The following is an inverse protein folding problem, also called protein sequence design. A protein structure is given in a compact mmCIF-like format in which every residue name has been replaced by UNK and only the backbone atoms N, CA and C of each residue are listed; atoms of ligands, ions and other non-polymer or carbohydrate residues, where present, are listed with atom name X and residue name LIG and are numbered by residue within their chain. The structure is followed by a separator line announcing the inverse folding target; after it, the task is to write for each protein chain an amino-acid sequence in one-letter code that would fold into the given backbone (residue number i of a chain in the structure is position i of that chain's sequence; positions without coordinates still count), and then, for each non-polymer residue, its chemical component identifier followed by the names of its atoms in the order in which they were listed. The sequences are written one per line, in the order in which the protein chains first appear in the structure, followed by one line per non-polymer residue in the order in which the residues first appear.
data_IF_157108074016
#
_entry.id   IF_157108074016
#
_cell.length_a   1.000
_cell.length_b   1.000
_cell.length_c   1.000
_cell.angle_alpha   90.00
_cell.angle_beta   90.00
_cell.angle_gamma   90.00
#
_symmetry.space_group_name_H-M   'P 1'
#
loop_
_entity.id
_entity.type
_entity.pdbx_description
1 polymer ?
#
# COMPACT_ATOMS: atom_id res chain seq x y z
N UNK A 1 -28.10 -23.19 -48.74
CA UNK A 1 -27.10 -23.15 -48.10
C UNK A 1 -26.72 -23.55 -47.04
N UNK A 2 -26.07 -25.06 -47.13
CA UNK A 2 -25.85 -26.22 -45.92
C UNK A 2 -25.16 -26.10 -44.81
N UNK A 3 -25.51 -26.02 -43.99
CA UNK A 3 -24.35 -25.56 -42.59
C UNK A 3 -23.20 -26.63 -42.59
N UNK A 4 -22.00 -26.53 -42.78
CA UNK A 4 -21.32 -28.12 -42.53
C UNK A 4 -21.00 -28.06 -41.00
N UNK A 5 -21.41 -29.17 -40.83
CA UNK A 5 -21.01 -30.04 -39.52
C UNK A 5 -19.82 -30.53 -39.36
N UNK A 6 -19.51 -29.47 -38.14
CA UNK A 6 -18.13 -29.45 -37.62
C UNK A 6 -17.96 -31.07 -36.75
N UNK A 7 -17.22 -31.83 -37.21
CA UNK A 7 -17.36 -32.97 -36.36
C UNK A 7 -16.43 -32.81 -35.45
N UNK A 8 -16.86 -33.08 -34.30
CA UNK A 8 -15.99 -32.71 -32.85
C UNK A 8 -15.13 -34.01 -32.65
N UNK A 9 -13.92 -33.59 -32.85
CA UNK A 9 -12.84 -34.68 -32.36
C UNK A 9 -12.89 -35.65 -31.43
N UNK A 10 -13.31 -36.89 -31.73
CA UNK A 10 -13.72 -38.02 -30.71
C UNK A 10 -12.36 -37.83 -28.86
N UNK A 11 -11.56 -37.20 -29.12
CA UNK A 11 -10.22 -36.81 -27.75
C UNK A 11 -11.42 -35.81 -26.62
N UNK A 12 -12.02 -34.45 -27.93
CA UNK A 12 -12.46 -33.59 -27.22
C UNK A 12 -13.78 -34.08 -25.73
N UNK A 13 -14.44 -35.49 -26.49
CA UNK A 13 -15.61 -35.83 -25.52
C UNK A 13 -14.95 -36.66 -24.63
N UNK A 14 -13.60 -38.04 -24.79
CA UNK A 14 -12.93 -37.95 -24.08
C UNK A 14 -12.32 -37.29 -22.59
N UNK A 15 -12.03 -36.34 -23.06
CA UNK A 15 -11.72 -35.16 -22.43
C UNK A 15 -12.62 -35.01 -21.38
N UNK A 16 -13.38 -34.35 -21.85
CA UNK A 16 -14.83 -33.65 -21.01
C UNK A 16 -15.49 -34.47 -20.29
N UNK A 17 -15.30 -35.84 -20.70
CA UNK A 17 -16.18 -37.30 -19.40
C UNK A 17 -15.26 -37.37 -18.71
N UNK A 18 -13.66 -37.26 -18.60
CA UNK A 18 -12.82 -37.29 -17.53
C UNK A 18 -12.99 -36.39 -16.79
N UNK A 19 -13.02 -34.81 -16.73
CA UNK A 19 -13.64 -33.71 -16.15
C UNK A 19 -14.81 -33.86 -15.40
N UNK A 20 -15.52 -34.30 -15.62
CA UNK A 20 -16.87 -35.09 -14.75
C UNK A 20 -16.87 -35.99 -14.29
N UNK A 21 -15.98 -36.86 -14.51
CA UNK A 21 -15.51 -38.25 -13.38
C UNK A 21 -14.29 -37.74 -12.29
N UNK A 22 -14.09 -36.71 -12.03
CA UNK A 22 -13.46 -36.26 -10.59
C UNK A 22 -14.63 -35.71 -9.78
N UNK A 23 -14.88 -36.54 -8.51
CA UNK A 23 -15.61 -36.31 -7.42
C UNK A 23 -14.99 -35.18 -6.63
N UNK A 24 -15.85 -33.89 -5.75
CA UNK A 24 -15.09 -33.06 -5.62
C UNK A 24 -15.02 -34.10 -4.20
N UNK A 25 -14.05 -33.81 -4.07
CA UNK A 25 -13.07 -34.58 -2.55
C UNK A 25 -13.01 -33.36 -1.46
N UNK A 26 -14.37 -32.73 -0.85
CA UNK A 26 -14.22 -32.38 0.22
C UNK A 26 -13.73 -33.00 1.44
N UNK A 27 -12.13 -32.94 1.70
CA UNK A 27 -12.44 -33.47 3.17
C UNK A 27 -12.98 -32.79 4.26
N UNK A 28 -13.72 -33.33 5.12
CA UNK A 28 -14.25 -33.19 6.22
C UNK A 28 -13.40 -32.79 7.47
N UNK A 29 -13.78 -31.22 7.72
CA UNK A 29 -13.16 -30.73 8.88
C UNK A 29 -13.71 -31.41 9.65
N UNK A 30 -13.49 -31.92 10.81
CA UNK A 30 -13.80 -32.62 11.60
C UNK A 30 -12.99 -31.39 12.89
N UNK A 31 -14.44 -30.55 13.21
CA UNK A 31 -14.49 -29.70 14.65
C UNK A 31 -14.54 -30.01 15.82
N UNK A 32 -13.21 -30.53 16.37
CA UNK A 32 -13.12 -31.05 17.89
C UNK A 32 -13.33 -29.30 18.42
N UNK A 33 -14.51 -29.82 19.05
CA UNK A 33 -14.69 -28.62 20.12
C UNK A 33 -13.66 -28.99 21.31
N UNK A 34 -12.79 -27.90 22.08
CA UNK A 34 -12.25 -28.17 23.03
C UNK A 34 -12.48 -26.87 23.95
N UNK A 35 -12.98 -27.27 25.29
CA UNK A 35 -13.59 -26.55 26.22
C UNK A 35 -12.63 -25.96 27.29
N UNK A 36 -12.04 -25.03 27.45
CA UNK A 36 -11.08 -24.25 28.17
C UNK A 36 -11.50 -23.09 28.44
N UNK A 37 -11.49 -22.76 30.30
CA UNK A 37 -12.26 -21.80 30.74
C UNK A 37 -12.00 -20.12 30.83
N UNK A 38 -12.91 -19.69 31.24
CA UNK A 38 -12.36 -18.36 31.62
C UNK A 38 -11.50 -17.91 32.74
N UNK A 39 -10.52 -16.82 32.51
CA UNK A 39 -9.58 -16.22 33.55
C UNK A 39 -10.65 -15.73 34.45
N UNK A 40 -10.41 -15.17 36.23
CA UNK A 40 -11.35 -14.32 36.91
C UNK A 40 -10.98 -12.95 37.03
N UNK A 41 -12.17 -12.69 37.30
CA UNK A 41 -12.19 -11.25 37.31
C UNK A 41 -11.40 -10.48 38.81
N UNK A 42 -10.56 -9.64 38.28
CA UNK A 42 -9.95 -8.89 39.91
C UNK A 42 -10.58 -7.60 39.61
N UNK A 43 -11.62 -7.61 40.68
CA UNK A 43 -11.87 -6.23 41.43
C UNK A 43 -10.99 -5.61 42.19
N UNK A 44 -10.81 -4.45 42.12
CA UNK A 44 -10.71 -3.50 43.52
C UNK A 44 -9.20 -3.61 43.83
N UNK A 45 -8.51 -2.28 43.89
CA UNK A 45 -8.29 -1.67 44.99
C UNK A 45 -8.36 0.09 45.56
N UNK A 46 -9.23 0.32 45.79
CA UNK A 46 -9.31 1.82 46.43
C UNK A 46 -8.07 2.10 47.17
N UNK A 47 -7.53 3.21 47.66
CA UNK A 47 -7.37 3.89 48.63
C UNK A 47 -5.85 4.56 48.11
N UNK A 48 -5.88 5.94 48.34
CA UNK A 48 -4.97 7.02 48.52
C UNK A 48 -4.97 8.51 48.68
N UNK A 49 -5.52 9.18 49.59
CA UNK A 49 -5.98 10.32 50.17
C UNK A 49 -4.90 10.74 50.94
N UNK A 50 -3.86 11.57 50.58
CA UNK A 50 -3.10 12.12 51.33
C UNK A 50 -2.95 14.11 50.92
N UNK A 51 -3.75 14.76 51.50
CA UNK A 51 -3.53 16.41 51.96
C UNK A 51 -2.28 16.36 52.64
N UNK A 52 -1.11 17.18 52.10
CA UNK A 52 -0.48 17.55 53.06
C UNK A 52 -0.06 18.98 52.17
N UNK A 53 0.05 20.01 53.38
CA UNK A 53 -0.04 21.32 53.06
C UNK A 53 1.41 21.59 52.96
N UNK A 54 1.84 23.01 51.83
CA UNK A 54 3.35 22.93 52.07
C UNK A 54 3.36 24.22 51.52
N UNK A 55 2.69 25.52 52.54
CA UNK A 55 3.02 26.88 52.29
C UNK A 55 4.54 27.06 52.93
N UNK A 56 5.37 27.41 52.01
CA UNK A 56 6.71 28.32 52.16
C UNK A 56 7.44 28.42 50.68
N UNK A 57 7.27 29.45 50.43
CA UNK A 57 7.71 30.97 51.15
C UNK A 57 9.32 31.31 50.76
N UNK A 58 9.03 31.08 49.30
CA UNK A 58 10.44 31.38 48.91
C UNK A 58 10.70 32.26 48.03
N UNK A 59 10.36 33.87 47.88
CA UNK A 59 10.86 34.70 46.94
C UNK A 59 11.90 34.92 45.84
N UNK A 60 12.04 34.10 45.69
CA UNK A 60 13.64 34.27 44.85
C UNK A 60 13.11 35.20 43.31
N UNK A 61 14.03 36.00 43.86
CA UNK A 61 14.24 37.51 42.24
C UNK A 61 14.36 36.73 41.28
N UNK A 62 13.94 36.95 40.21
CA UNK A 62 13.76 36.58 38.75
C UNK A 62 14.90 37.53 38.26
N UNK A 63 16.17 37.64 38.10
CA UNK A 63 16.89 37.98 37.46
C UNK A 63 16.56 37.54 36.37
N UNK A 64 15.82 38.37 35.64
CA UNK A 64 15.67 38.38 33.88
C UNK A 64 17.05 38.60 33.47
N UNK A 65 17.51 37.35 33.39
CA UNK A 65 18.87 37.25 32.05
C UNK A 65 18.25 37.57 30.51
N UNK A 66 18.26 38.37 29.56
CA UNK A 66 17.81 39.19 28.38
C UNK A 66 18.23 37.76 27.43
N UNK A 67 17.49 37.21 27.14
CA UNK A 67 17.18 35.77 26.12
C UNK A 67 18.03 36.56 24.91
N UNK A 68 19.06 35.69 25.13
CA UNK A 68 20.31 35.86 23.99
C UNK A 68 19.58 36.03 22.80
N UNK A 69 19.57 37.13 22.02
CA UNK A 69 18.78 37.24 20.75
C UNK A 69 19.77 35.79 19.37
N UNK A 70 20.76 35.15 19.88
CA UNK A 70 21.41 34.54 18.63
C UNK A 70 21.21 33.04 18.71
N UNK A 71 20.04 32.55 19.64
CA UNK A 71 20.44 30.92 19.57
C UNK A 71 18.97 30.72 18.59
N UNK A 72 18.52 31.60 17.94
CA UNK A 72 16.81 31.03 16.88
C UNK A 72 17.44 30.76 15.68
N UNK A 73 18.65 31.30 15.27
CA UNK A 73 19.43 31.32 14.17
C UNK A 73 19.59 30.08 13.23
N UNK A 74 20.84 29.54 14.56
CA UNK A 74 21.44 27.98 14.35
C UNK A 74 20.17 26.82 14.68
N UNK A 75 19.31 27.22 15.42
CA UNK A 75 18.58 25.90 15.06
C UNK A 75 17.04 25.94 14.22
N UNK A 76 17.27 26.99 13.20
CA UNK A 76 16.63 27.25 12.08
C UNK A 76 17.03 27.02 11.08
N UNK A 77 18.25 26.97 10.76
CA UNK A 77 19.73 26.25 9.70
C UNK A 77 19.52 24.79 9.54
N UNK A 78 19.53 24.28 11.07
CA UNK A 78 19.59 23.04 11.70
C UNK A 78 18.47 22.26 11.09
N UNK A 79 17.89 23.07 11.29
CA UNK A 79 15.79 21.82 10.90
C UNK A 79 15.82 22.28 9.38
N UNK A 80 16.07 23.28 8.62
CA UNK A 80 16.26 23.51 7.05
C UNK A 80 16.90 22.12 6.85
N UNK A 81 18.43 22.12 6.73
CA UNK A 81 19.40 21.03 6.56
C UNK A 81 18.70 19.38 7.04
N UNK A 82 17.67 19.42 7.89
CA UNK A 82 17.42 18.28 8.46
C UNK A 82 16.23 17.74 7.15
N UNK A 83 15.13 18.51 7.35
CA UNK A 83 13.58 18.82 6.14
C UNK A 83 14.57 18.62 4.46
N UNK A 84 15.52 19.00 4.15
CA UNK A 84 16.05 18.66 3.11
C UNK A 84 16.67 17.28 2.82
N UNK A 85 17.45 17.35 3.69
CA UNK A 85 17.99 15.53 3.88
C UNK A 85 16.78 14.81 4.17
N UNK A 86 15.74 14.77 4.76
CA UNK A 86 14.68 14.01 4.61
C UNK A 86 13.66 13.62 3.12
N UNK A 87 13.78 15.28 2.52
CA UNK A 87 13.50 15.07 1.14
C UNK A 87 13.79 14.67 0.20
N UNK A 88 15.44 14.66 0.03
CA UNK A 88 15.89 13.82 -0.81
C UNK A 88 16.44 12.35 -0.46
N UNK A 89 16.33 12.03 1.28
CA UNK A 89 15.51 10.50 1.31
C UNK A 89 14.43 9.61 0.66
N UNK A 90 13.67 10.83 1.32
CA UNK A 90 12.09 10.56 0.32
C UNK A 90 12.53 10.37 -1.06
N UNK A 91 13.18 10.91 -1.71
CA UNK A 91 12.99 11.09 -3.13
C UNK A 91 13.41 9.87 -4.04
N UNK A 92 14.94 9.37 -3.21
CA UNK A 92 16.27 8.43 -3.11
C UNK A 92 15.08 6.75 -2.92
N UNK A 93 14.19 6.77 -2.48
CA UNK A 93 13.13 5.47 -1.75
C UNK A 93 12.24 5.43 -2.56
N UNK A 94 11.88 6.62 -3.37
CA UNK A 94 10.50 6.30 -4.41
C UNK A 94 11.38 6.41 -5.63
N UNK A 95 12.58 6.67 -5.86
CA UNK A 95 13.13 6.12 -7.23
C UNK A 95 13.84 4.51 -7.22
N UNK A 96 13.79 4.04 -5.88
CA UNK A 96 14.74 2.71 -5.61
C UNK A 96 13.31 1.44 -5.80
N UNK A 97 12.37 2.27 -5.40
CA UNK A 97 10.90 0.82 -5.01
C UNK A 97 10.56 0.99 -6.78
N UNK A 98 10.30 2.79 -7.53
CA UNK A 98 10.24 2.15 -9.05
C UNK A 98 10.98 1.62 -9.91
N UNK A 99 12.44 1.74 -9.41
CA UNK A 99 13.23 1.04 -10.60
C UNK A 99 13.72 -0.71 -10.04
N UNK A 100 12.60 -0.63 -8.67
CA UNK A 100 12.72 -2.60 -8.52
C UNK A 100 10.78 -2.91 -9.02
N UNK A 101 10.51 -2.08 -8.96
CA UNK A 101 8.79 -2.56 -10.14
C UNK A 101 9.21 -2.58 -11.19
N UNK A 102 10.27 -1.55 -12.24
CA UNK A 102 10.34 -1.61 -13.30
C UNK A 102 11.18 -2.78 -13.91
N UNK A 103 12.31 -2.82 -13.13
CA UNK A 103 13.35 -3.80 -13.17
C UNK A 103 12.77 -5.56 -13.27
N UNK A 104 11.44 -5.59 -12.35
CA UNK A 104 11.04 -6.63 -11.90
C UNK A 104 9.81 -6.90 -13.29
N UNK A 105 9.70 -6.08 -13.94
CA UNK A 105 8.39 -6.08 -14.61
C UNK A 105 9.21 -6.13 -16.32
N UNK A 106 10.36 -5.53 -16.47
CA UNK A 106 11.51 -5.71 -17.98
C UNK A 106 12.21 -7.12 -17.41
N UNK A 107 12.78 -7.56 -16.49
CA UNK A 107 12.95 -9.29 -16.38
C UNK A 107 12.53 -9.65 -16.46
N UNK A 108 10.88 -9.72 -16.21
CA UNK A 108 9.98 -11.11 -16.37
C UNK A 108 9.65 -10.76 -17.96
N UNK A 109 9.56 -9.69 -18.74
CA UNK A 109 9.73 -9.29 -20.01
C UNK A 109 10.79 -10.36 -20.74
N UNK A 110 11.99 -9.90 -20.31
CA UNK A 110 13.03 -10.53 -21.16
C UNK A 110 13.27 -11.76 -21.18
N UNK A 111 12.16 -12.77 -19.88
CA UNK A 111 12.69 -14.03 -19.72
C UNK A 111 11.45 -14.57 -19.62
N UNK A 112 10.39 -14.35 -20.70
CA UNK A 112 8.86 -14.48 -20.92
C UNK A 112 8.83 -15.64 -21.74
N UNK A 113 8.46 -16.62 -20.87
CA UNK A 113 7.75 -18.33 -21.13
C UNK A 113 7.03 -17.96 -22.35
N UNK A 114 7.74 -18.61 -23.27
CA UNK A 114 7.05 -18.70 -24.86
C UNK A 114 5.75 -19.70 -24.18
N UNK A 115 4.86 -19.96 -25.52
CA UNK A 115 3.28 -20.85 -25.18
C UNK A 115 4.33 -22.26 -24.33
N UNK A 116 4.95 -22.65 -25.05
CA UNK A 116 5.40 -24.74 -25.03
C UNK A 116 5.98 -24.85 -24.10
N UNK A 117 6.48 -23.87 -23.17
CA UNK A 117 7.40 -23.72 -21.93
C UNK A 117 6.36 -23.35 -20.82
N UNK A 118 5.14 -23.35 -20.58
CA UNK A 118 3.77 -22.91 -19.93
C UNK A 118 4.57 -24.07 -18.78
N UNK A 119 5.06 -23.41 -17.60
CA UNK A 119 5.08 -25.10 -16.83
C UNK A 119 3.65 -24.93 -16.12
N UNK A 120 3.64 -26.87 -15.75
CA UNK A 120 2.33 -26.77 -15.09
C UNK A 120 1.55 -25.85 -13.67
N UNK A 121 1.11 -24.78 -14.43
CA UNK A 121 0.90 -23.54 -13.62
C UNK A 121 0.57 -23.58 -11.84
N UNK A 122 -0.07 -24.71 -11.69
CA UNK A 122 -0.53 -24.70 -10.43
C UNK A 122 0.16 -25.42 -9.37
N UNK A 123 1.52 -25.79 -9.70
CA UNK A 123 1.97 -26.82 -8.65
C UNK A 123 3.73 -25.51 -8.97
N UNK A 124 4.10 -25.04 -9.54
CA UNK A 124 5.78 -24.31 -9.20
C UNK A 124 5.78 -22.56 -8.68
N UNK A 125 4.57 -22.25 -8.88
CA UNK A 125 4.70 -20.71 -8.79
C UNK A 125 4.75 -20.42 -7.04
N UNK A 126 5.45 -19.78 -6.69
CA UNK A 126 5.58 -19.46 -5.07
C UNK A 126 4.87 -18.27 -4.61
N UNK A 127 4.57 -17.34 -5.84
CA UNK A 127 3.83 -16.01 -5.30
C UNK A 127 2.20 -16.49 -5.58
N UNK A 128 1.93 -17.67 -5.92
CA UNK A 128 0.55 -18.05 -6.22
C UNK A 128 -0.76 -17.97 -5.66
N UNK A 129 0.10 -18.22 -4.68
CA UNK A 129 -1.20 -18.01 -3.34
C UNK A 129 -1.33 -16.76 -2.81
N UNK A 130 -0.67 -15.90 -3.20
CA UNK A 130 -0.46 -14.69 -2.65
C UNK A 130 -1.50 -13.74 -4.64
N UNK A 131 -1.41 -14.06 -5.05
CA UNK A 131 -1.87 -14.15 -6.52
C UNK A 131 -3.57 -14.01 -6.42
N UNK A 132 -3.81 -15.78 -6.05
CA UNK A 132 -4.87 -16.49 -6.00
C UNK A 132 -6.24 -15.77 -4.55
N UNK A 133 -5.10 -15.93 -3.52
CA UNK A 133 -6.18 -15.56 -2.67
C UNK A 133 -6.13 -14.02 -2.22
N UNK A 134 -5.51 -13.10 -2.25
CA UNK A 134 -4.75 -11.83 -1.56
C UNK A 134 -5.26 -10.87 -3.22
N UNK A 135 -4.48 -10.67 -3.97
CA UNK A 135 -4.99 -9.90 -5.24
C UNK A 135 -5.82 -10.25 -5.58
N UNK A 136 -6.51 -11.37 -5.90
CA UNK A 136 -7.70 -11.55 -7.03
C UNK A 136 -9.15 -11.43 -5.81
N UNK A 137 -8.82 -11.94 -4.65
CA UNK A 137 -9.99 -11.35 -4.04
C UNK A 137 -9.85 -10.32 -3.10
N UNK A 138 -9.12 -9.83 -2.98
CA UNK A 138 -8.56 -8.46 -1.65
C UNK A 138 -8.23 -7.54 -2.35
N UNK A 139 -7.68 -7.51 -3.45
CA UNK A 139 -7.02 -6.30 -4.14
C UNK A 139 -7.43 -5.42 -4.26
N UNK A 140 -8.36 -5.41 -4.78
CA UNK A 140 -9.69 -3.72 -4.97
C UNK A 140 -9.77 -3.14 -3.73
N UNK A 141 -9.45 -3.67 -2.46
CA UNK A 141 -9.65 -3.17 -1.04
C UNK A 141 -8.45 -3.20 -0.49
N UNK A 142 -7.12 -3.38 -0.98
CA UNK A 142 -5.70 -3.09 -0.57
C UNK A 142 -4.94 -1.94 -0.50
N UNK A 143 -6.11 -1.20 -1.32
CA UNK A 143 -5.38 0.69 -0.91
C UNK A 143 -6.15 1.06 0.53
N UNK A 144 -7.57 0.34 0.66
CA UNK A 144 -8.40 0.80 1.64
C UNK A 144 -7.54 0.39 2.83
N UNK A 145 -7.39 -1.13 3.13
CA UNK A 145 -6.59 -1.77 4.48
C UNK A 145 -5.32 -0.55 4.55
N UNK A 146 -4.40 -0.33 3.50
CA UNK A 146 -3.68 0.52 3.77
C UNK A 146 -3.45 1.91 4.02
N UNK A 147 -4.78 2.76 3.77
CA UNK A 147 -5.63 3.85 4.31
C UNK A 147 -5.86 3.27 6.31
N UNK A 148 -6.52 2.32 6.55
CA UNK A 148 -6.84 1.85 7.55
C UNK A 148 -5.68 2.18 8.55
N UNK A 149 -4.63 1.38 7.99
CA UNK A 149 -3.43 1.22 9.13
C UNK A 149 -2.45 3.15 9.08
N UNK A 150 -2.85 3.86 8.05
CA UNK A 150 -2.73 5.22 8.20
C UNK A 150 -3.48 5.65 9.44
N UNK A 151 -4.36 5.70 9.21
CA UNK A 151 -5.78 6.31 10.19
C UNK A 151 -5.51 5.37 11.81
N UNK A 152 -4.91 4.25 11.88
CA UNK A 152 -5.29 3.48 13.30
C UNK A 152 -3.40 4.25 13.56
N UNK A 153 -2.39 4.64 12.93
CA UNK A 153 -1.60 4.92 13.00
C UNK A 153 -1.81 6.36 13.71
N UNK A 154 -2.54 7.37 13.26
CA UNK A 154 -2.80 8.46 13.32
C UNK A 154 -3.42 8.73 14.99
N UNK A 155 -4.42 8.26 14.67
CA UNK A 155 -5.37 7.88 16.20
C UNK A 155 -4.51 7.65 17.22
N UNK A 156 -3.42 6.57 16.52
CA UNK A 156 -2.54 6.00 18.21
C UNK A 156 -1.37 7.20 18.50
N UNK A 157 -1.11 8.13 17.58
CA UNK A 157 0.01 9.10 18.08
C UNK A 157 -1.26 10.20 18.67
N UNK A 158 -2.57 10.28 18.42
CA UNK A 158 -3.19 11.75 18.73
C UNK A 158 -3.18 11.08 20.12
N UNK A 159 -3.39 9.87 20.91
CA UNK A 159 -4.12 9.55 21.89
C UNK A 159 -3.19 9.46 22.55
N UNK A 160 -1.74 9.19 22.09
CA UNK A 160 -0.42 8.79 23.03
C UNK A 160 0.27 10.12 23.06
N UNK A 161 0.40 10.84 22.01
CA UNK A 161 1.14 12.14 21.95
C UNK A 161 0.49 13.50 21.66
N UNK A 162 -0.61 13.35 22.31
CA UNK A 162 -1.41 14.61 21.82
C UNK A 162 -1.47 15.29 20.24
N UNK A 163 -0.56 14.39 19.88
CA UNK A 163 -0.42 15.35 18.41
C UNK A 163 -1.01 14.96 17.01
N UNK A 164 -1.57 15.84 16.80
CA UNK A 164 -2.56 15.86 15.18
C UNK A 164 -1.34 15.19 14.29
N UNK A 165 -1.60 14.06 13.76
CA UNK A 165 -1.12 14.23 12.67
C UNK A 165 -1.87 14.60 11.65
N UNK A 166 -1.57 14.94 10.62
CA UNK A 166 -2.24 15.83 9.73
C UNK A 166 -2.80 14.61 8.43
N UNK A 167 -4.23 14.93 8.43
CA UNK A 167 -4.76 13.60 7.96
C UNK A 167 -4.33 13.46 6.39
N UNK A 168 -4.39 12.03 5.75
CA UNK A 168 -3.79 11.99 4.41
C UNK A 168 -4.71 12.98 3.53
N UNK A 169 -3.81 13.52 2.95
CA UNK A 169 -4.25 14.33 1.77
C UNK A 169 -3.98 14.07 0.83
N UNK A 170 -3.81 12.65 0.94
CA UNK A 170 -3.89 11.78 -0.29
C UNK A 170 -5.37 10.77 0.06
N UNK A 171 -5.91 11.22 0.62
CA UNK A 171 -7.11 9.93 0.78
C UNK A 171 -7.89 9.72 -0.55
N UNK A 172 -8.09 11.19 -1.17
CA UNK A 172 -8.68 11.08 -2.52
C UNK A 172 -7.73 10.03 -3.64
N UNK A 173 -6.52 10.28 -3.61
CA UNK A 173 -5.82 9.28 -4.08
C UNK A 173 -6.29 7.28 -3.70
N UNK A 174 -5.95 7.11 -2.74
CA UNK A 174 -6.63 5.85 -2.54
C UNK A 174 -8.17 5.79 -2.48
N UNK A 175 -8.81 6.33 -2.61
CA UNK A 175 -10.09 6.28 -3.09
C UNK A 175 -10.24 6.29 -4.41
N UNK A 176 -9.64 7.00 -5.18
CA UNK A 176 -9.31 6.86 -7.33
C UNK A 176 -8.91 5.94 -7.47
N UNK A 177 -7.75 5.34 -6.74
CA UNK A 177 -7.58 3.88 -7.11
C UNK A 177 -7.83 2.45 -6.93
N UNK A 178 -8.53 3.10 -5.88
CA UNK A 178 -9.59 1.89 -5.38
C UNK A 178 -11.15 1.62 -6.35
N UNK A 179 -11.36 2.79 -6.77
CA UNK A 179 -12.73 2.56 -7.42
C UNK A 179 -11.83 2.66 -9.23
N UNK A 180 -10.93 2.76 -9.80
CA UNK A 180 -10.46 2.45 -10.99
C UNK A 180 -9.67 1.19 -10.96
N UNK A 181 -10.23 0.28 -9.88
CA UNK A 181 -9.68 -1.32 -9.83
C UNK A 181 -11.22 -1.54 -9.89
N UNK A 182 -11.84 -0.98 -8.84
CA UNK A 182 -13.60 -1.95 -8.89
C UNK A 182 -13.65 -1.65 -10.53
N UNK A 183 -13.57 -0.73 -11.45
CA UNK A 183 -13.85 -0.10 -12.45
C UNK A 183 -13.52 -1.37 -13.21
N UNK A 184 -11.96 -1.22 -13.34
CA UNK A 184 -11.30 -2.47 -14.38
C UNK A 184 -11.98 -3.85 -14.00
N UNK A 185 -12.40 -4.49 -12.29
CA UNK A 185 -12.79 -5.62 -12.39
C UNK A 185 -14.54 -5.77 -12.68
N UNK A 186 -15.39 -4.31 -12.72
CA UNK A 186 -16.41 -4.78 -13.32
C UNK A 186 -16.67 -4.82 -14.91
N UNK A 187 -15.84 -4.03 -15.59
CA UNK A 187 -15.45 -3.88 -16.84
C UNK A 187 -15.14 -5.26 -17.58
N UNK A 188 -14.28 -6.07 -16.88
CA UNK A 188 -14.24 -7.02 -16.57
C UNK A 188 -14.59 -8.34 -17.03
N UNK A 189 -15.83 -7.77 -15.65
CA UNK A 189 -16.60 -9.58 -14.88
C UNK A 189 -18.04 -9.20 -16.05
N UNK A 190 -18.30 -7.63 -16.32
CA UNK A 190 -19.23 -7.53 -17.24
C UNK A 190 -19.36 -8.29 -18.67
N UNK A 191 -18.48 -8.83 -18.87
CA UNK A 191 -17.88 -8.97 -20.30
C UNK A 191 -17.97 -8.29 -21.42
N UNK A 192 -17.90 -6.67 -21.05
CA UNK A 192 -17.97 -5.58 -21.65
C UNK A 192 -16.33 -5.48 -22.96
N UNK A 193 -15.67 -6.20 -22.61
CA UNK A 193 -14.57 -6.65 -23.37
C UNK A 193 -14.78 -7.58 -24.39
N UNK A 194 -15.89 -8.43 -24.80
CA UNK A 194 -16.63 -9.28 -25.25
C UNK A 194 -17.31 -7.74 -26.70
N UNK A 195 -17.82 -6.85 -25.99
CA UNK A 195 -18.31 -5.88 -27.11
C UNK A 195 -17.21 -5.29 -27.80
N UNK A 196 -16.14 -4.97 -27.28
CA UNK A 196 -14.37 -4.91 -28.00
C UNK A 196 -14.35 -5.83 -29.33
N UNK A 197 -14.15 -6.63 -28.39
CA UNK A 197 -13.60 -8.31 -29.29
C UNK A 197 -14.93 -8.30 -30.74
N UNK A 198 -16.00 -7.52 -30.91
CA UNK A 198 -16.65 -7.26 -31.67
C UNK A 198 -16.48 -6.50 -33.31
N UNK A 199 -15.72 -5.48 -32.88
CA UNK A 199 -15.12 -4.19 -33.89
C UNK A 199 -13.40 -5.15 -34.24
N UNK A 200 -12.73 -6.08 -33.43
CA UNK A 200 -11.99 -5.93 -33.84
C UNK A 200 -11.67 -7.99 -34.33
N UNK A 201 -11.25 -8.03 -36.07
CA UNK A 201 -11.02 -9.05 -35.92
C UNK A 201 -10.94 -10.40 -35.42
N UNK A 202 -11.35 -11.58 -35.60
CA UNK A 202 -11.73 -12.96 -34.87
C UNK A 202 -10.07 -13.60 -34.33
N UNK A 203 -9.20 -12.89 -35.35
CA UNK A 203 -7.46 -13.68 -35.14
C UNK A 203 -7.37 -12.78 -33.86
N UNK A 204 -7.17 -11.58 -33.35
CA UNK A 204 -7.22 -10.82 -32.35
C UNK A 204 -8.26 -11.01 -30.86
N UNK A 205 -9.40 -11.55 -31.17
CA UNK A 205 -10.27 -11.85 -30.24
C UNK A 205 -10.15 -12.83 -29.40
N UNK A 206 -8.49 -13.69 -29.23
CA UNK A 206 -8.76 -14.47 -28.32
C UNK A 206 -9.08 -13.99 -26.91
N UNK A 207 -10.22 -14.43 -26.34
CA UNK A 207 -11.06 -14.19 -25.14
C UNK A 207 -10.05 -13.82 -23.82
N UNK A 208 -8.78 -14.42 -23.66
CA UNK A 208 -8.02 -14.57 -22.58
C UNK A 208 -7.38 -13.60 -22.31
N UNK A 209 -7.71 -12.79 -21.55
CA UNK A 209 -6.84 -11.92 -20.60
C UNK A 209 -6.25 -10.61 -21.59
N UNK A 210 -7.50 -9.53 -22.23
CA UNK A 210 -7.12 -7.96 -22.72
C UNK A 210 -6.57 -7.50 -21.87
N UNK A 211 -5.25 -6.96 -21.49
CA UNK A 211 -4.24 -6.12 -21.11
C UNK A 211 -4.05 -7.23 -19.46
N UNK A 212 -2.83 -7.18 -19.48
CA UNK A 212 -2.12 -7.81 -17.97
C UNK A 212 -2.72 -6.62 -16.83
N UNK A 213 -4.10 -7.20 -16.83
CA UNK A 213 -4.65 -6.28 -15.41
C UNK A 213 -3.93 -6.77 -14.13
N UNK A 214 -3.08 -7.52 -13.44
CA UNK A 214 -2.21 -7.43 -12.36
C UNK A 214 -1.34 -6.76 -12.95
N UNK A 215 -0.22 -6.31 -14.04
CA UNK A 215 1.01 -5.55 -14.08
C UNK A 215 0.35 -3.73 -14.12
N UNK A 216 -0.75 -3.74 -14.58
CA UNK A 216 -1.58 -2.45 -14.44
C UNK A 216 -2.07 -2.43 -12.85
N UNK A 217 -2.60 -3.02 -12.53
CA UNK A 217 -3.23 -3.23 -11.12
C UNK A 217 -2.07 -3.20 -9.93
N UNK A 218 -1.01 -4.13 -10.28
CA UNK A 218 0.57 -4.01 -9.25
C UNK A 218 0.86 -2.57 -9.59
N UNK A 219 0.76 -1.52 -10.63
CA UNK A 219 1.22 -0.56 -10.62
C UNK A 219 0.31 0.93 -9.54
N UNK A 220 -0.40 0.56 -9.41
CA UNK A 220 -1.58 0.95 -8.61
C UNK A 220 -1.40 0.87 -7.02
N UNK A 221 -1.04 -0.34 -7.05
CA UNK A 221 -0.95 -0.84 -5.57
C UNK A 221 0.40 -0.29 -5.33
N UNK A 222 1.63 -0.41 -5.68
CA UNK A 222 2.84 -0.15 -6.04
C UNK A 222 2.83 1.38 -5.70
N UNK A 223 1.95 1.99 -6.44
CA UNK A 223 2.11 3.28 -5.96
C UNK A 223 1.80 3.82 -4.07
N UNK A 224 0.56 3.17 -4.16
CA UNK A 224 -0.07 3.85 -2.45
C UNK A 224 1.37 3.25 -1.51
N UNK A 225 1.87 2.02 -1.91
CA UNK A 225 2.47 1.70 -0.88
C UNK A 225 3.64 2.28 -0.73
N UNK A 226 4.41 3.16 -2.16
CA UNK A 226 5.62 3.95 -2.44
C UNK A 226 5.38 5.33 -1.21
N UNK A 227 4.35 5.70 -1.71
CA UNK A 227 3.58 6.69 -0.76
C UNK A 227 3.57 6.90 0.54
N UNK A 228 3.06 5.71 1.63
CA UNK A 228 3.11 4.92 2.43
C UNK A 228 4.41 4.65 3.18
N UNK A 229 5.53 4.21 2.60
CA UNK A 229 6.32 3.81 2.46
C UNK A 229 7.53 5.19 2.95
N UNK A 230 7.35 6.62 2.02
CA UNK A 230 7.88 7.80 2.42
C UNK A 230 7.43 8.21 3.68
N UNK A 231 6.27 8.29 3.80
CA UNK A 231 5.74 9.00 4.55
C UNK A 231 6.00 8.62 6.18
N UNK A 232 6.38 7.51 6.37
CA UNK A 232 6.69 6.30 7.15
C UNK A 232 8.40 7.13 7.51
N UNK A 233 9.26 6.98 6.26
CA UNK A 233 10.51 7.26 6.55
C UNK A 233 10.56 8.93 6.74
N UNK A 234 9.89 9.22 6.80
CA UNK A 234 9.92 10.87 6.87
C UNK A 234 9.50 10.99 8.42
N UNK A 235 8.39 10.31 8.97
CA UNK A 235 8.05 10.35 10.66
C UNK A 235 9.33 10.01 11.41
N UNK A 236 9.81 8.58 10.96
CA UNK A 236 11.30 8.05 11.35
C UNK A 236 12.34 8.83 11.70
N UNK A 237 12.51 9.95 10.77
CA UNK A 237 13.34 10.74 10.71
C UNK A 237 13.20 11.94 11.51
N UNK A 238 12.08 12.54 11.42
CA UNK A 238 11.38 13.72 12.34
C UNK A 238 11.52 13.29 13.84
N UNK A 239 11.38 12.05 14.39
CA UNK A 239 11.35 11.51 15.73
C UNK A 239 12.45 10.78 16.18
N UNK A 240 14.03 10.37 15.41
CA UNK A 240 14.99 10.54 15.69
C UNK A 240 15.55 11.56 16.32
N UNK A 241 14.88 12.65 15.76
CA UNK A 241 15.73 14.16 16.79
C UNK A 241 14.59 14.32 17.55
N UNK A 242 13.70 14.13 18.33
CA UNK A 242 12.48 14.25 18.96
C UNK A 242 13.18 13.74 20.45
N UNK A 243 11.93 13.99 21.55
CA UNK A 243 12.37 13.31 23.19
C UNK A 243 11.39 11.99 23.26
N UNK A 244 10.73 11.34 22.01
CA UNK A 244 10.22 10.58 22.50
C UNK A 244 10.85 9.26 22.86
N UNK A 245 9.74 8.64 23.81
CA UNK A 245 10.39 7.00 23.94
C UNK A 245 9.93 6.11 22.81
N UNK A 246 11.28 5.51 23.04
CA UNK A 246 11.81 4.33 21.74
C UNK A 246 10.70 3.29 21.69
N UNK A 247 9.48 2.93 22.78
CA UNK A 247 9.11 1.76 22.72
C UNK A 247 7.22 1.93 22.44
N UNK A 248 6.71 3.27 22.32
CA UNK A 248 6.08 3.46 21.50
C UNK A 248 6.21 3.96 20.32
N UNK A 249 7.31 4.43 20.03
CA UNK A 249 7.80 4.87 18.61
C UNK A 249 7.73 3.65 17.36
N UNK A 250 7.93 2.61 18.29
CA UNK A 250 8.61 1.40 17.36
C UNK A 250 6.60 0.97 16.86
N UNK A 251 5.97 0.67 17.40
CA UNK A 251 4.49 0.31 16.80
C UNK A 251 3.47 0.82 16.13
N UNK A 252 3.55 2.74 16.34
CA UNK A 252 3.07 3.52 15.39
C UNK A 252 3.31 3.40 14.01
N UNK A 253 4.71 3.21 13.80
CA UNK A 253 5.43 3.75 13.14
C UNK A 253 6.31 2.37 11.76
N UNK A 254 6.80 1.63 12.81
CA UNK A 254 7.56 0.66 11.88
C UNK A 254 6.60 -0.59 11.78
N UNK A 255 5.45 -0.70 12.45
CA UNK A 255 4.18 -2.34 12.04
C UNK A 255 4.28 -1.65 10.41
N UNK A 256 3.16 -0.54 10.97
CA UNK A 256 3.08 0.01 9.25
C UNK A 256 3.97 -0.32 8.40
N UNK A 257 5.00 0.04 8.71
CA UNK A 257 6.45 0.40 7.35
C UNK A 257 6.75 -1.33 7.09
N UNK A 258 6.58 -1.86 7.84
CA UNK A 258 7.09 -3.28 7.74
C UNK A 258 5.95 -3.92 6.79
N UNK A 259 5.09 -3.85 7.17
CA UNK A 259 3.68 -4.65 6.07
C UNK A 259 3.74 -3.94 4.62
N UNK A 260 3.29 -2.66 4.94
CA UNK A 260 3.96 -1.80 3.61
C UNK A 260 5.26 -1.84 2.57
N UNK A 261 5.97 -2.42 3.26
CA UNK A 261 7.68 -3.03 2.36
C UNK A 261 7.37 -4.40 2.07
N UNK A 262 6.77 -5.50 2.94
CA UNK A 262 6.14 -6.39 2.50
C UNK A 262 5.39 -6.80 1.43
N UNK A 263 4.39 -6.13 1.74
CA UNK A 263 3.21 -5.55 0.59
C UNK A 263 3.90 -5.80 -0.72
N UNK A 264 4.72 -5.04 -0.77
CA UNK A 264 5.33 -3.84 -1.85
C UNK A 264 6.19 -4.89 -2.63
N UNK A 265 7.16 -5.68 -2.24
CA UNK A 265 8.36 -6.74 -2.20
C UNK A 265 7.24 -8.12 -2.85
N UNK A 266 5.82 -8.18 -2.62
CA UNK A 266 5.04 -9.07 -3.02
C UNK A 266 4.26 -8.81 -4.11
N UNK A 267 3.75 -7.35 -4.21
CA UNK A 267 3.23 -6.88 -5.27
C UNK A 267 4.15 -6.61 -6.56
N UNK A 268 5.24 -6.85 -6.49
CA UNK A 268 6.74 -6.33 -7.25
C UNK A 268 7.06 -7.83 -8.10
N UNK A 269 6.88 -8.83 -7.11
CA UNK A 269 7.16 -10.50 -7.52
C UNK A 269 5.87 -10.50 -7.88
N UNK A 270 4.59 -10.15 -7.74
CA UNK A 270 3.76 -10.90 -8.89
C UNK A 270 4.07 -10.57 -9.94
N UNK A 271 4.00 -8.87 -10.41
CA UNK A 271 3.97 -8.15 -11.45
C UNK A 271 5.36 -8.99 -12.26
N UNK A 272 6.34 -9.35 -11.59
CA UNK A 272 7.44 -10.20 -12.50
C UNK A 272 7.08 -11.87 -13.14
N UNK A 273 6.33 -12.69 -12.14
CA UNK A 273 5.67 -13.46 -12.54
C UNK A 273 4.64 -13.36 -13.56
N UNK A 274 3.86 -12.55 -13.75
CA UNK A 274 2.99 -12.04 -14.25
C UNK A 274 3.35 -11.10 -15.65
N UNK A 275 4.17 -10.83 -15.85
CA UNK A 275 4.87 -10.25 -16.89
C UNK A 275 5.61 -11.53 -18.02
N UNK A 276 6.14 -12.57 -17.00
CA UNK A 276 6.81 -14.41 -17.28
C UNK A 276 5.88 -14.58 -18.29
N UNK A 277 4.76 -14.91 -17.49
CA UNK A 277 4.34 -16.23 -17.64
C UNK A 277 2.68 -15.87 -18.25
N UNK A 278 2.35 -15.17 -17.65
CA UNK A 278 0.64 -14.83 -17.83
C UNK A 278 -0.02 -13.96 -19.33
N UNK A 279 0.83 -13.28 -19.65
CA UNK A 279 0.35 -12.50 -20.66
C UNK A 279 1.31 -11.90 -22.23
N UNK A 280 0.93 -11.94 -23.36
CA UNK A 280 2.01 -11.01 -24.37
C UNK A 280 2.73 -10.19 -24.16
N UNK A 281 4.23 -10.33 -24.51
CA UNK A 281 4.80 -9.25 -24.21
C UNK A 281 4.46 -7.20 -24.54
N UNK A 282 3.59 -7.49 -25.56
CA UNK A 282 2.86 -6.21 -26.01
C UNK A 282 2.03 -5.78 -25.17
N UNK A 283 1.11 -6.77 -24.44
CA UNK A 283 0.02 -6.68 -23.37
C UNK A 283 0.54 -6.04 -22.38
N UNK A 284 1.51 -6.48 -21.63
CA UNK A 284 2.78 -6.43 -20.38
C UNK A 284 3.15 -4.81 -20.66
N UNK A 285 3.50 -4.42 -21.91
CA UNK A 285 4.06 -3.06 -22.08
C UNK A 285 3.30 -2.25 -21.80
N UNK A 286 1.90 -2.64 -22.18
CA UNK A 286 1.19 -1.35 -23.02
C UNK A 286 0.39 -0.86 -21.03
N UNK A 287 0.21 -2.09 -20.51
CA UNK A 287 0.01 -2.23 -19.43
C UNK A 287 0.62 -1.66 -18.05
N UNK A 288 2.16 -1.82 -18.31
CA UNK A 288 2.84 -1.03 -17.73
C UNK A 288 2.85 0.58 -17.84
N UNK A 289 3.03 0.98 -19.01
CA UNK A 289 2.82 2.34 -19.63
C UNK A 289 2.09 2.70 -19.19
N UNK A 290 0.68 2.33 -19.45
CA UNK A 290 -0.43 2.81 -19.24
C UNK A 290 -0.72 2.69 -17.29
N UNK A 291 0.14 2.35 -16.58
CA UNK A 291 0.08 2.31 -15.37
C UNK A 291 1.13 3.17 -14.85
N UNK A 292 2.22 3.34 -15.28
CA UNK A 292 3.25 4.23 -14.86
C UNK A 292 2.50 5.62 -15.22
N UNK A 293 2.22 5.79 -16.06
CA UNK A 293 1.40 7.12 -16.45
C UNK A 293 -0.05 7.47 -15.70
N UNK A 294 -0.91 6.65 -15.52
CA UNK A 294 -1.64 6.39 -14.62
C UNK A 294 -2.09 6.96 -13.02
N UNK A 295 -0.64 5.55 -12.77
CA UNK A 295 -1.01 5.80 -11.31
C UNK A 295 0.46 6.59 -10.75
N UNK A 296 1.90 5.91 -11.41
CA UNK A 296 3.20 6.05 -10.53
C UNK A 296 3.60 7.71 -10.92
N UNK A 297 3.17 8.18 -12.12
CA UNK A 297 3.92 9.38 -12.81
C UNK A 297 3.01 10.48 -12.09
N UNK A 298 1.83 10.27 -11.93
CA UNK A 298 0.69 11.35 -10.84
C UNK A 298 1.28 11.69 -9.38
N UNK A 299 1.34 10.51 -8.98
CA UNK A 299 2.38 10.67 -7.81
C UNK A 299 3.39 10.76 -7.86
N UNK A 300 5.05 10.46 -8.66
CA UNK A 300 6.22 11.40 -8.86
C UNK A 300 6.33 12.39 -8.94
N UNK A 301 5.15 13.33 -9.84
CA UNK A 301 4.96 14.40 -10.30
C UNK A 301 4.59 15.40 -8.59
N UNK A 302 3.95 14.79 -8.32
CA UNK A 302 2.92 14.96 -6.44
C UNK A 302 3.94 15.40 -5.56
N UNK A 303 5.30 14.02 -5.75
CA UNK A 303 6.06 14.08 -4.67
C UNK A 303 7.55 14.89 -5.02
N UNK A 304 7.56 14.95 -6.61
CA UNK A 304 9.08 15.63 -7.38
C UNK A 304 8.84 17.03 -7.27
N UNK A 305 7.69 17.71 -8.02
CA UNK A 305 7.36 18.65 -8.37
C UNK A 305 6.44 20.06 -7.54
N UNK A 306 5.87 18.94 -6.23
CA UNK A 306 4.99 19.33 -5.79
C UNK A 306 5.84 19.91 -4.77
N UNK A 307 7.07 20.16 -4.73
CA UNK A 307 7.85 20.92 -3.58
C UNK A 307 7.16 22.22 -2.79
N UNK A 308 6.91 23.05 -3.74
CA UNK A 308 5.19 23.67 -2.61
C UNK A 308 4.67 23.28 -1.93
N UNK A 309 3.85 22.26 -2.07
CA UNK A 309 2.58 21.36 -1.61
C UNK A 309 3.15 20.77 -0.71
N UNK A 310 4.54 20.04 -0.32
CA UNK A 310 5.45 19.72 -0.08
C UNK A 310 5.86 20.43 1.42
N UNK A 311 6.38 21.58 1.00
CA UNK A 311 6.34 22.69 1.99
C UNK A 311 4.87 22.93 2.75
N UNK A 312 4.02 23.08 1.89
CA UNK A 312 2.46 23.21 2.63
C UNK A 312 2.66 22.59 3.40
N UNK A 313 2.25 21.04 3.26
CA UNK A 313 1.95 19.73 4.55
C UNK A 313 2.97 20.11 5.68
N UNK A 314 4.43 20.02 5.31
CA UNK A 314 5.25 20.89 6.28
C UNK A 314 5.07 21.52 6.77
N UNK A 315 4.77 22.86 6.49
CA UNK A 315 4.34 24.12 6.98
C UNK A 315 2.90 24.11 7.64
N UNK A 316 2.03 23.20 7.55
CA UNK A 316 0.36 23.78 7.92
C UNK A 316 0.27 23.61 9.75
N UNK A 317 1.30 23.03 10.16
CA UNK A 317 1.51 22.96 11.58
C UNK A 317 2.14 24.70 12.19
N UNK A 318 2.28 25.20 11.51
CA UNK A 318 2.98 26.85 11.83
C UNK A 318 1.70 27.92 11.85
N UNK A 319 0.51 27.13 10.74
CA UNK A 319 -0.72 28.16 11.07
C UNK A 319 -1.33 28.06 12.31
N UNK A 320 -1.34 27.33 13.13
CA UNK A 320 -1.64 27.24 14.31
C UNK A 320 -1.47 27.73 15.62
N UNK A 321 -0.25 28.62 15.22
CA UNK A 321 -0.39 29.34 16.51
C UNK A 321 -0.19 30.66 16.55
N UNK A 322 -1.11 31.50 15.80
CA UNK A 322 -2.00 33.10 16.27
C UNK A 322 -3.56 32.59 16.10
N UNK A 323 -4.05 31.65 16.75
CA UNK A 323 -4.91 32.34 17.52
C UNK A 323 -4.89 33.30 18.49
N UNK A 324 -5.21 34.73 18.47
CA UNK A 324 -4.65 35.59 20.02
C UNK A 324 -5.71 34.75 21.05
N UNK A 325 -5.18 34.54 21.68
CA UNK A 325 -5.90 33.99 23.32
C UNK A 325 -7.02 35.10 22.95
N UNK A 326 -8.29 34.02 23.15
CA UNK A 326 -9.62 34.37 23.20
C UNK A 326 -9.48 34.51 24.52
N UNK A 327 -10.33 36.11 24.81
CA UNK A 327 -10.15 36.55 26.39
C UNK A 327 -11.30 35.84 27.40
#
# INVERSE_FOLDING_TARGET
MSSPHVRQSPRLKEQRQQQQQQPDYFPAVTHEADVLSPPPSHQHAAFGQHAAEGLAGGASSSGGSPARPGSNISSLAVQAVHRQQALEWAQWGVKVMLLMWTTAIGWGYLNHADSDEKPNKELTLPLLWFDRQVLRRFGAFLPLLVLALRCWSSIEAVTIHGRRIPFPTWACLYIYITLSRLGVYVIHAAGSLQWVNNFFPAEVATSDHMMSDHVFLTASIATILMCEAIFILLRIRQRLHGPATPQQTSRIIYVPAAVCAVLYVLVVGDAYYSARYFHWRTHNNSAAVIGLLGFQLPALWILGFGRPLIRWLLHGDNLRLRCPAFP
#
